data_IF_036405956586
#
_entry.id   IF_036405956586
#
_cell.length_a   1.000
_cell.length_b   1.000
_cell.length_c   1.000
_cell.angle_alpha   90.00
_cell.angle_beta   90.00
_cell.angle_gamma   90.00
#
_symmetry.space_group_name_H-M   'P 1'
#
loop_
_entity.id
_entity.type
_entity.pdbx_description
1 polymer ?
#
# COMPACT_ATOMS: atom_id res chain seq x y z
N UNK A 1 -16.23 70.90 -16.57
CA UNK A 1 -16.68 71.24 -14.98
C UNK A 1 -16.86 69.81 -14.25
N UNK A 2 -15.68 69.41 -13.40
CA UNK A 2 -15.39 67.75 -12.83
C UNK A 2 -16.63 68.04 -12.20
N UNK A 3 -17.49 66.72 -11.82
CA UNK A 3 -18.11 65.47 -11.10
C UNK A 3 -16.62 65.29 -10.07
N UNK A 4 -17.18 65.37 -8.67
CA UNK A 4 -16.33 64.90 -7.69
C UNK A 4 -16.73 63.42 -7.56
N UNK A 5 -15.65 62.35 -7.86
CA UNK A 5 -15.63 61.37 -7.09
C UNK A 5 -15.04 61.38 -5.64
N UNK A 6 -16.04 61.08 -5.17
CA UNK A 6 -16.51 60.89 -3.38
C UNK A 6 -15.49 59.65 -3.02
N UNK A 7 -14.31 59.76 -2.97
CA UNK A 7 -13.63 58.52 -2.03
C UNK A 7 -13.91 58.51 -0.64
N UNK A 8 -15.01 57.25 -0.49
CA UNK A 8 -15.06 56.58 0.60
C UNK A 8 -14.20 55.96 1.02
N UNK A 9 -13.55 56.93 2.21
CA UNK A 9 -12.20 55.82 2.95
C UNK A 9 -12.97 54.73 4.22
N UNK A 10 -12.74 54.27 4.04
CA UNK A 10 -12.95 52.75 5.19
C UNK A 10 -11.88 52.14 5.44
N UNK A 11 -12.16 53.68 7.00
CA UNK A 11 -11.53 52.85 7.72
C UNK A 11 -11.48 51.91 8.12
N UNK A 12 -10.84 50.79 8.13
CA UNK A 12 -10.19 49.69 9.15
C UNK A 12 -10.05 49.56 10.66
N UNK A 13 -10.98 49.48 11.40
CA UNK A 13 -10.36 49.67 12.92
C UNK A 13 -9.68 48.78 12.94
N UNK A 14 -8.37 49.10 13.31
CA UNK A 14 -7.65 48.03 13.84
C UNK A 14 -7.94 47.62 15.61
N UNK A 15 -8.71 46.14 15.43
CA UNK A 15 -8.67 45.80 16.88
C UNK A 15 -7.29 46.30 17.68
N UNK A 16 -7.75 46.44 18.88
CA UNK A 16 -6.21 46.57 19.47
C UNK A 16 -6.93 45.27 20.66
N UNK A 17 -6.06 44.47 20.52
CA UNK A 17 -6.06 42.91 21.57
C UNK A 17 -4.67 43.78 22.59
N UNK A 18 -5.39 43.08 23.73
CA UNK A 18 -4.83 43.39 25.06
C UNK A 18 -3.66 42.15 25.22
N UNK A 19 -1.91 43.00 25.27
CA UNK A 19 -0.49 42.15 24.97
C UNK A 19 -0.74 41.17 25.83
N UNK A 20 -0.16 39.79 26.07
CA UNK A 20 -0.45 38.58 26.53
C UNK A 20 1.41 38.97 27.23
N UNK A 21 1.36 38.81 28.99
CA UNK A 21 2.70 38.82 29.76
C UNK A 21 3.20 37.19 29.29
N UNK A 22 4.40 37.42 29.98
CA UNK A 22 5.47 35.95 29.50
C UNK A 22 5.11 34.74 30.43
N UNK A 23 3.49 34.76 31.66
CA UNK A 23 3.61 33.77 31.91
C UNK A 23 2.35 33.40 30.68
N UNK A 24 1.07 34.40 30.38
CA UNK A 24 -0.06 34.04 29.83
C UNK A 24 0.74 33.53 28.18
N UNK A 25 1.74 33.91 27.75
CA UNK A 25 2.14 33.30 26.86
C UNK A 25 2.36 31.19 26.87
N UNK A 26 3.30 31.58 28.24
CA UNK A 26 3.61 30.04 28.39
C UNK A 26 2.35 29.21 28.70
N UNK A 27 1.56 29.87 28.91
CA UNK A 27 -0.10 29.44 29.67
C UNK A 27 -0.79 28.49 28.37
N UNK A 28 -0.58 29.85 27.46
CA UNK A 28 -1.18 29.29 26.30
C UNK A 28 -0.79 28.21 25.50
N UNK A 29 0.41 28.10 25.19
CA UNK A 29 0.86 27.23 24.59
C UNK A 29 1.27 25.92 25.25
N UNK A 30 1.16 25.93 26.62
CA UNK A 30 0.81 24.58 27.15
C UNK A 30 -0.68 24.26 27.15
N UNK A 31 -2.05 25.25 27.24
CA UNK A 31 -2.83 24.80 26.58
C UNK A 31 -3.24 23.99 25.44
N UNK A 32 -2.17 25.05 24.16
CA UNK A 32 -2.78 24.36 22.72
C UNK A 32 -2.02 23.56 22.84
N UNK A 33 -0.98 22.93 23.06
CA UNK A 33 -0.51 21.61 23.04
C UNK A 33 -1.49 20.30 23.66
N UNK A 34 -2.39 20.82 24.56
CA UNK A 34 -3.14 19.80 25.00
C UNK A 34 -3.94 19.79 24.65
N UNK A 35 -4.66 20.65 23.36
CA UNK A 35 -5.96 20.72 22.78
C UNK A 35 -5.26 19.91 21.31
N UNK A 36 -4.30 20.28 20.84
CA UNK A 36 -3.89 19.81 19.62
C UNK A 36 -3.41 18.12 20.25
N UNK A 37 -2.93 17.55 21.25
CA UNK A 37 -2.58 16.23 21.39
C UNK A 37 -3.93 14.87 22.07
N UNK A 38 -5.18 16.02 21.93
CA UNK A 38 -6.27 15.70 22.59
C UNK A 38 -6.97 14.77 22.24
N UNK A 39 -6.96 14.07 21.06
CA UNK A 39 -7.04 13.07 19.71
C UNK A 39 -6.37 11.87 20.23
N UNK A 40 -4.65 12.12 20.35
CA UNK A 40 -3.93 11.34 20.82
C UNK A 40 -3.90 10.67 21.64
N UNK A 41 -4.14 11.37 22.74
CA UNK A 41 -4.33 10.64 24.68
C UNK A 41 -5.85 9.97 24.31
N UNK A 42 -6.92 10.42 24.16
CA UNK A 42 -8.02 9.86 23.87
C UNK A 42 -7.81 8.44 22.92
N UNK A 43 -7.25 7.97 21.84
CA UNK A 43 -6.94 6.98 20.95
C UNK A 43 -6.04 6.37 22.01
N UNK A 44 -5.63 6.12 23.04
CA UNK A 44 -4.46 5.94 24.13
C UNK A 44 -5.42 5.21 24.94
N UNK A 45 -5.91 6.34 25.51
CA UNK A 45 -6.77 5.78 27.03
C UNK A 45 -7.86 4.48 26.20
N UNK A 46 -8.43 5.20 24.94
CA UNK A 46 -9.64 4.10 24.48
C UNK A 46 -9.12 2.81 24.13
N UNK A 47 -8.05 2.72 23.65
CA UNK A 47 -6.57 1.18 23.95
C UNK A 47 -6.89 0.57 25.01
N UNK A 48 -6.09 1.30 26.10
CA UNK A 48 -6.35 0.78 27.38
C UNK A 48 -7.54 -0.07 27.80
N UNK A 49 -8.64 0.94 27.78
CA UNK A 49 -9.87 0.29 28.09
C UNK A 49 -10.60 -0.60 27.29
N UNK A 50 -10.05 -0.67 26.31
CA UNK A 50 -11.10 -1.76 25.42
C UNK A 50 -9.89 -3.02 25.28
N UNK A 51 -8.93 -3.41 25.28
CA UNK A 51 -7.44 -4.38 25.55
C UNK A 51 -7.94 -4.82 26.94
N UNK A 52 -8.20 -4.30 27.94
CA UNK A 52 -7.91 -4.78 29.43
C UNK A 52 -9.36 -4.95 29.72
N UNK A 53 -10.38 -4.60 29.04
CA UNK A 53 -11.82 -4.51 29.26
C UNK A 53 -12.66 -4.84 30.35
N UNK A 54 -12.12 -2.97 30.28
CA UNK A 54 -12.57 -2.04 31.70
C UNK A 54 -14.13 -1.75 31.68
N UNK A 55 -14.45 -1.64 29.82
CA UNK A 55 -16.00 -1.65 30.20
C UNK A 55 -16.94 -3.09 31.06
N UNK A 56 -16.26 -3.95 30.78
CA UNK A 56 -17.21 -4.95 31.27
C UNK A 56 -18.17 -5.62 32.66
N UNK A 57 -17.99 -4.39 33.83
CA UNK A 57 -18.47 -4.78 34.80
C UNK A 57 -20.10 -3.91 34.19
N UNK A 58 -20.24 -3.39 33.43
CA UNK A 58 -21.58 -2.48 33.13
C UNK A 58 -21.98 -2.53 31.43
N UNK A 59 -21.13 -3.03 30.34
CA UNK A 59 -21.74 -3.27 29.03
C UNK A 59 -20.74 -4.68 28.41
N UNK A 60 -21.72 -5.35 28.05
CA UNK A 60 -21.13 -6.31 26.81
C UNK A 60 -20.20 -6.20 26.11
N UNK A 61 -20.28 -5.33 25.08
CA UNK A 61 -19.47 -4.71 24.44
C UNK A 61 -18.54 -3.65 24.38
N UNK A 62 -17.63 -3.05 24.06
CA UNK A 62 -16.74 -1.94 23.92
C UNK A 62 -17.57 -0.87 23.41
N UNK A 63 -17.86 -0.92 22.37
CA UNK A 63 -19.56 -0.11 21.31
C UNK A 63 -20.55 0.31 21.95
N UNK A 64 -20.78 -0.51 22.65
CA UNK A 64 -21.90 -0.01 23.73
C UNK A 64 -21.63 1.41 24.73
N UNK A 65 -20.23 0.56 25.65
CA UNK A 65 -19.65 1.41 26.32
C UNK A 65 -19.51 2.57 25.76
N UNK A 66 -18.53 2.70 24.86
CA UNK A 66 -18.19 4.17 24.26
C UNK A 66 -19.20 4.92 23.75
N UNK A 67 -20.52 4.65 23.07
CA UNK A 67 -21.48 5.24 22.76
C UNK A 67 -22.36 5.63 23.54
N UNK A 68 -22.35 4.83 24.84
CA UNK A 68 -23.28 5.46 26.09
C UNK A 68 -22.18 6.48 27.08
N UNK A 69 -21.49 6.20 27.19
CA UNK A 69 -20.34 7.14 28.24
C UNK A 69 -19.87 8.46 27.37
N UNK A 70 -19.49 8.36 25.77
CA UNK A 70 -18.84 9.24 25.39
C UNK A 70 -19.95 10.03 23.83
N UNK A 71 -20.75 9.26 23.86
CA UNK A 71 -21.62 9.74 22.38
C UNK A 71 -21.13 9.38 20.99
N UNK A 72 -20.21 8.31 21.65
CA UNK A 72 -19.32 8.29 20.08
C UNK A 72 -19.82 6.70 19.33
N UNK A 73 -20.25 7.34 17.59
CA UNK A 73 -20.34 6.16 16.85
C UNK A 73 -19.60 4.89 16.68
N UNK A 74 -20.17 3.74 16.36
CA UNK A 74 -19.32 3.08 16.44
C UNK A 74 -18.01 2.72 16.13
N UNK A 75 -17.44 3.35 14.84
CA UNK A 75 -16.77 3.27 14.16
C UNK A 75 -15.28 4.56 15.25
N UNK A 76 -16.03 5.57 15.81
CA UNK A 76 -15.26 6.61 16.33
C UNK A 76 -14.16 6.39 17.07
N UNK A 77 -14.19 5.41 18.13
CA UNK A 77 -12.83 5.04 18.52
C UNK A 77 -12.17 4.29 18.03
N UNK A 78 -12.48 3.70 17.22
CA UNK A 78 -10.92 3.05 16.06
C UNK A 78 -10.70 3.65 15.83
N UNK A 79 -11.25 4.73 14.91
CA UNK A 79 -10.69 6.07 14.59
C UNK A 79 -9.62 6.67 15.00
N UNK A 80 -9.96 6.87 16.39
CA UNK A 80 -9.16 7.39 17.39
C UNK A 80 -7.96 6.72 17.96
N UNK A 81 -7.92 5.39 17.69
CA UNK A 81 -7.36 4.29 18.29
C UNK A 81 -6.02 3.94 17.06
N UNK A 82 -6.38 3.75 15.82
CA UNK A 82 -5.84 3.65 14.00
C UNK A 82 -4.80 5.15 14.18
N UNK A 83 -5.45 6.57 14.95
CA UNK A 83 -4.98 7.97 14.50
C UNK A 83 -3.62 7.72 16.13
N UNK A 84 -3.30 7.47 17.22
CA UNK A 84 -2.75 7.34 18.40
C UNK A 84 -1.93 6.37 17.77
N UNK A 85 -1.98 5.11 17.04
CA UNK A 85 -0.58 4.35 16.57
C UNK A 85 -0.01 5.34 15.82
N UNK A 86 -0.32 5.85 14.74
CA UNK A 86 0.40 6.27 13.30
C UNK A 86 0.88 7.94 14.01
N UNK A 87 0.53 8.32 15.27
CA UNK A 87 0.88 9.81 16.00
C UNK A 87 2.40 9.17 16.32
N UNK A 88 1.57 8.02 17.01
CA UNK A 88 3.43 7.59 18.11
C UNK A 88 4.15 7.38 17.00
N UNK A 89 4.43 6.79 16.18
CA UNK A 89 5.19 6.57 15.02
C UNK A 89 5.65 7.98 14.08
N UNK A 90 5.00 8.88 14.09
CA UNK A 90 5.10 9.87 13.51
C UNK A 90 6.38 10.62 14.57
N UNK A 91 6.01 10.55 16.23
CA UNK A 91 6.55 11.27 17.19
C UNK A 91 8.10 10.63 17.61
N UNK A 92 7.95 9.08 17.10
CA UNK A 92 9.34 8.10 17.43
C UNK A 92 10.58 8.67 16.37
N UNK A 93 10.13 8.77 15.23
CA UNK A 93 11.72 9.13 14.23
C UNK A 93 12.17 10.45 14.48
N UNK A 94 12.58 11.25 15.27
CA UNK A 94 13.11 12.58 15.08
C UNK A 94 12.58 13.52 16.87
N UNK A 95 14.13 14.49 16.40
CA UNK A 95 14.10 15.31 17.47
C UNK A 95 13.13 16.42 18.24
N UNK A 96 12.48 16.70 19.70
CA UNK A 96 11.60 17.05 20.31
C UNK A 96 11.52 18.28 19.68
N UNK A 97 12.03 19.00 18.72
CA UNK A 97 11.87 20.51 19.06
C UNK A 97 11.61 21.46 17.54
N UNK A 98 11.41 20.62 17.09
CA UNK A 98 11.26 21.47 14.82
C UNK A 98 9.99 20.57 13.85
N UNK A 99 9.31 19.68 14.96
CA UNK A 99 8.60 19.38 13.55
C UNK A 99 6.77 19.31 14.12
N UNK A 100 6.24 19.29 12.95
CA UNK A 100 4.68 19.62 12.51
C UNK A 100 4.17 18.18 12.91
N UNK A 101 3.50 18.11 13.84
CA UNK A 101 2.95 16.71 14.50
C UNK A 101 1.01 16.52 13.79
N UNK A 102 0.46 15.67 13.48
CA UNK A 102 -0.95 15.89 13.41
C UNK A 102 -1.79 16.45 14.85
N UNK A 103 -2.46 17.36 14.94
CA UNK A 103 -3.54 18.13 15.56
C UNK A 103 -4.76 17.29 15.44
N UNK A 104 -5.48 16.30 14.47
CA UNK A 104 -6.63 16.00 14.31
C UNK A 104 -6.51 14.34 13.70
N UNK A 105 -7.28 13.48 14.18
CA UNK A 105 -7.64 12.10 13.28
C UNK A 105 -7.89 12.40 12.06
N UNK A 106 -8.16 12.99 11.49
CA UNK A 106 -8.66 13.00 10.10
C UNK A 106 -7.41 13.29 9.09
N UNK A 107 -6.55 14.02 9.70
CA UNK A 107 -5.29 14.00 9.24
C UNK A 107 -4.39 13.28 8.70
N UNK A 108 -4.54 12.03 9.80
CA UNK A 108 -3.70 10.54 9.75
C UNK A 108 -4.45 9.40 9.29
N UNK A 109 -5.78 9.56 9.28
CA UNK A 109 -6.53 8.48 8.86
C UNK A 109 -6.29 7.49 7.35
N UNK A 110 -6.00 9.27 6.76
CA UNK A 110 -5.56 8.29 4.99
C UNK A 110 -4.19 7.36 5.37
N UNK A 111 -3.12 7.42 6.50
CA UNK A 111 -1.79 7.20 6.38
C UNK A 111 -2.08 6.26 7.19
N UNK A 112 -3.22 5.17 8.29
CA UNK A 112 -3.35 4.17 9.01
C UNK A 112 -3.10 2.86 7.54
N UNK A 113 -3.33 3.02 6.84
CA UNK A 113 -3.75 1.80 5.84
C UNK A 113 -1.42 1.79 5.08
N UNK A 114 -0.64 2.58 5.70
CA UNK A 114 0.80 2.63 5.25
C UNK A 114 1.37 1.88 5.86
N UNK A 115 2.53 1.53 5.47
CA UNK A 115 3.69 0.81 6.49
C UNK A 115 4.50 2.26 7.60
N UNK A 116 5.00 1.81 8.35
CA UNK A 116 5.33 2.97 9.57
C UNK A 116 6.24 3.82 8.70
N UNK A 117 7.29 3.52 8.02
CA UNK A 117 8.31 4.33 7.08
C UNK A 117 7.85 5.23 6.26
N UNK A 118 6.53 5.20 5.42
CA UNK A 118 6.04 5.30 4.35
C UNK A 118 5.05 6.33 5.43
N UNK A 119 4.30 6.13 5.74
CA UNK A 119 3.59 6.80 7.28
C UNK A 119 4.27 8.12 7.29
N UNK A 120 5.39 7.98 7.58
CA UNK A 120 6.63 9.46 8.13
C UNK A 120 6.99 9.88 7.07
N UNK A 121 7.10 9.36 5.82
CA UNK A 121 7.72 10.10 4.29
C UNK A 121 6.88 10.83 3.88
N UNK A 122 5.39 10.18 3.84
CA UNK A 122 4.15 10.90 3.32
C UNK A 122 3.72 12.14 4.24
N UNK A 123 3.74 12.11 5.57
CA UNK A 123 3.51 13.02 6.80
C UNK A 123 4.49 14.00 6.20
N UNK A 124 5.76 13.94 6.33
CA UNK A 124 6.64 15.27 5.65
C UNK A 124 6.65 15.53 4.21
N UNK A 125 6.54 14.91 3.38
CA UNK A 125 6.24 15.30 2.36
C UNK A 125 4.69 16.34 2.21
N UNK A 126 3.80 15.99 2.89
CA UNK A 126 2.71 17.01 3.18
C UNK A 126 2.77 18.10 3.83
N UNK A 127 4.02 17.84 5.18
CA UNK A 127 4.34 19.19 5.76
C UNK A 127 5.11 20.28 4.76
N UNK A 128 5.93 19.95 4.01
CA UNK A 128 6.23 20.83 2.92
C UNK A 128 5.16 21.31 1.69
N UNK A 129 4.26 20.61 1.74
CA UNK A 129 3.26 21.05 0.45
C UNK A 129 2.37 22.11 1.39
N UNK A 130 2.08 21.82 2.71
CA UNK A 130 1.65 22.76 3.29
C UNK A 130 2.59 24.10 3.76
N UNK A 131 3.21 23.93 2.99
CA UNK A 131 4.24 25.46 3.49
C UNK A 131 5.27 25.27 4.97
N UNK A 132 4.84 24.28 5.42
CA UNK A 132 6.08 24.07 6.84
C UNK A 132 4.55 24.81 7.59
N UNK A 133 3.35 24.12 7.08
CA UNK A 133 2.48 24.48 8.56
C UNK A 133 1.39 22.99 8.73
N UNK A 134 0.82 22.69 10.06
CA UNK A 134 -0.02 21.43 9.41
C UNK A 134 -0.81 21.00 8.59
N UNK A 135 -0.38 20.31 8.26
CA UNK A 135 -0.89 20.04 6.66
C UNK A 135 -2.63 19.36 6.96
N UNK A 136 -3.73 19.34 6.11
CA UNK A 136 -5.02 19.04 6.03
C UNK A 136 -4.88 17.66 5.14
N UNK A 137 -5.88 17.21 6.00
CA UNK A 137 -6.39 15.54 5.50
C UNK A 137 -6.39 15.59 4.44
N UNK A 138 -6.74 16.23 3.65
CA UNK A 138 -6.70 16.41 2.02
C UNK A 138 -5.46 16.72 1.52
N UNK A 139 -4.59 17.30 1.82
CA UNK A 139 -3.12 17.78 1.65
C UNK A 139 -2.59 16.15 1.80
N UNK A 140 -2.75 15.53 2.88
CA UNK A 140 -2.25 14.52 3.50
C UNK A 140 -2.66 13.30 2.24
N UNK A 141 -4.19 13.12 1.73
CA UNK A 141 -4.55 11.86 0.52
C UNK A 141 -4.01 12.37 -0.85
N UNK A 142 -3.91 14.01 -1.34
CA UNK A 142 -3.62 14.19 -2.07
C UNK A 142 -1.90 13.76 -2.62
N UNK A 143 -1.11 13.96 -1.68
CA UNK A 143 0.24 13.66 -1.50
C UNK A 143 0.68 12.05 -1.69
N UNK A 144 -0.42 11.30 -0.62
CA UNK A 144 -0.40 9.40 -0.97
C UNK A 144 -0.87 9.48 -2.30
N UNK A 145 -1.89 9.56 -3.32
CA UNK A 145 -2.23 10.11 -4.31
C UNK A 145 -1.13 9.75 -5.51
N UNK A 146 -0.22 11.11 -5.01
CA UNK A 146 0.58 11.73 -6.08
C UNK A 146 2.04 10.35 -5.95
N UNK A 147 2.08 10.05 -4.68
CA UNK A 147 3.11 9.14 -4.29
C UNK A 147 3.07 7.44 -5.10
N UNK A 148 1.80 7.09 -5.07
CA UNK A 148 0.79 6.08 -5.86
C UNK A 148 1.42 6.47 -7.16
N UNK A 149 0.84 7.20 -7.58
CA UNK A 149 1.23 8.06 -9.01
C UNK A 149 2.42 7.21 -9.68
N UNK A 150 3.19 8.32 -8.84
CA UNK A 150 4.90 8.31 -9.14
C UNK A 150 5.46 7.18 -9.17
N UNK A 151 4.92 5.99 -8.22
CA UNK A 151 5.33 5.02 -7.86
C UNK A 151 4.57 3.92 -8.97
N UNK A 152 3.56 4.46 -9.62
CA UNK A 152 3.44 3.84 -11.24
C UNK A 152 4.19 2.96 -11.55
N UNK A 153 5.25 1.62 -11.57
CA UNK A 153 6.11 1.16 -12.44
C UNK A 153 5.17 0.94 -13.30
N UNK A 154 5.51 1.56 -14.56
CA UNK A 154 5.01 1.51 -15.72
C UNK A 154 5.27 0.23 -16.36
N UNK A 155 4.49 -0.36 -16.53
CA UNK A 155 4.31 -1.69 -17.14
C UNK A 155 5.62 -1.39 -18.17
N UNK A 156 6.60 -2.04 -18.16
CA UNK A 156 7.42 -2.07 -18.73
C UNK A 156 8.21 -3.75 -19.75
N UNK A 157 6.47 -4.48 -19.24
CA UNK A 157 6.80 -6.14 -20.01
C UNK A 157 6.58 -6.24 -21.59
N UNK A 158 6.93 -6.65 -21.88
CA UNK A 158 6.57 -7.09 -23.50
C UNK A 158 6.25 -8.13 -23.66
N UNK A 159 5.39 -8.40 -24.94
CA UNK A 159 4.68 -9.71 -25.36
C UNK A 159 5.33 -10.54 -25.35
N UNK A 160 5.34 -11.67 -25.20
CA UNK A 160 6.52 -13.06 -25.06
C UNK A 160 7.89 -13.07 -24.52
N UNK A 161 8.17 -11.90 -23.45
CA UNK A 161 9.18 -11.69 -22.40
C UNK A 161 8.53 -12.66 -21.37
N UNK A 162 10.09 -13.40 -21.30
CA UNK A 162 10.25 -14.24 -19.71
C UNK A 162 10.43 -13.30 -18.69
N UNK A 163 9.50 -13.96 -17.63
CA UNK A 163 9.05 -13.34 -16.36
C UNK A 163 9.05 -14.27 -14.84
N UNK A 164 9.74 -14.45 -13.93
CA UNK A 164 9.48 -15.55 -12.90
C UNK A 164 8.52 -15.16 -11.85
N UNK A 165 7.55 -15.57 -11.51
CA UNK A 165 6.34 -15.37 -10.50
C UNK A 165 6.91 -15.19 -9.06
N UNK A 166 6.77 -14.06 -8.70
CA UNK A 166 6.61 -13.25 -6.89
C UNK A 166 5.77 -14.16 -6.17
N UNK A 167 5.63 -14.40 -5.43
CA UNK A 167 4.30 -14.94 -4.74
C UNK A 167 4.48 -13.83 -3.75
N UNK A 168 5.44 -12.81 -2.84
CA UNK A 168 4.74 -12.05 -1.97
C UNK A 168 3.67 -12.50 -1.33
N UNK A 169 2.82 -11.55 -1.12
CA UNK A 169 1.60 -11.70 -0.34
C UNK A 169 0.23 -12.27 -0.71
N UNK A 170 0.16 -12.84 -2.24
CA UNK A 170 -0.45 -13.48 -3.12
C UNK A 170 -1.09 -14.77 -2.93
N UNK A 171 -2.24 -15.24 -2.42
CA UNK A 171 -3.06 -16.74 -2.27
C UNK A 171 -2.73 -17.62 -3.15
N UNK A 172 -3.55 -16.84 -4.08
CA UNK A 172 -3.61 -17.34 -5.36
C UNK A 172 -2.54 -18.03 -5.73
N UNK A 173 -1.14 -17.42 -5.95
CA UNK A 173 0.10 -17.81 -6.56
C UNK A 173 0.78 -19.06 -4.88
N UNK A 174 0.28 -19.40 -4.46
CA UNK A 174 0.76 -20.70 -3.56
C UNK A 174 0.77 -21.86 -4.26
N UNK A 175 2.36 -22.17 -4.15
CA UNK A 175 3.07 -23.61 -4.80
C UNK A 175 3.62 -22.94 -6.44
N UNK A 176 3.54 -21.50 -6.92
CA UNK A 176 3.71 -21.07 -8.31
C UNK A 176 4.54 -20.29 -7.89
N UNK A 177 5.38 -20.08 -6.72
CA UNK A 177 6.89 -19.22 -6.71
C UNK A 177 7.85 -20.09 -7.53
N UNK A 178 8.64 -19.51 -7.78
CA UNK A 178 9.73 -19.05 -8.72
C UNK A 178 9.90 -19.56 -10.40
N UNK A 179 8.46 -20.06 -10.34
CA UNK A 179 8.01 -20.58 -11.57
C UNK A 179 7.88 -19.66 -12.85
N UNK A 180 8.86 -19.95 -14.34
CA UNK A 180 9.03 -18.91 -15.24
C UNK A 180 7.56 -19.04 -15.86
N UNK A 181 7.01 -17.69 -16.61
CA UNK A 181 5.99 -17.46 -17.49
C UNK A 181 6.18 -16.50 -18.96
N UNK A 182 5.35 -16.89 -19.43
CA UNK A 182 5.65 -15.53 -20.69
C UNK A 182 4.56 -14.78 -20.50
N UNK A 183 4.82 -13.81 -21.26
CA UNK A 183 4.33 -12.24 -21.01
C UNK A 183 3.35 -13.03 -22.53
N UNK A 184 1.82 -13.19 -22.44
CA UNK A 184 1.04 -13.57 -23.31
C UNK A 184 -0.01 -11.49 -23.98
N UNK A 185 -0.44 -11.19 -22.35
CA UNK A 185 -0.85 -9.95 -22.64
C UNK A 185 0.14 -8.64 -21.48
N UNK A 186 -0.31 -7.32 -21.96
CA UNK A 186 0.45 -6.62 -21.37
C UNK A 186 -0.83 -5.97 -21.07
N UNK A 187 -0.94 -5.44 -19.63
CA UNK A 187 -2.18 -4.17 -19.17
C UNK A 187 -1.35 -3.14 -18.67
N UNK A 188 -2.31 -2.12 -18.36
CA UNK A 188 -1.83 -1.04 -17.43
C UNK A 188 -1.13 -1.12 -16.39
N UNK A 189 -1.34 -1.94 -15.42
CA UNK A 189 -0.38 -2.78 -14.32
C UNK A 189 -0.40 -4.45 -14.26
N UNK A 190 -0.90 -4.99 -15.26
CA UNK A 190 -1.00 -6.36 -15.06
C UNK A 190 -0.24 -6.83 -16.07
N UNK A 191 -0.14 -8.24 -16.10
CA UNK A 191 0.23 -9.05 -17.39
C UNK A 191 -0.35 -10.47 -16.85
N UNK A 192 -1.11 -11.07 -17.97
CA UNK A 192 -1.66 -12.05 -18.38
C UNK A 192 -0.08 -12.81 -19.12
N UNK A 193 0.30 -13.94 -18.16
CA UNK A 193 1.44 -14.87 -18.25
C UNK A 193 0.79 -15.93 -18.66
N UNK A 194 1.40 -16.86 -19.32
CA UNK A 194 1.49 -18.50 -19.60
C UNK A 194 2.45 -18.91 -19.09
N UNK A 195 2.01 -20.32 -17.93
CA UNK A 195 2.87 -20.73 -17.26
C UNK A 195 3.06 -22.08 -17.78
N UNK A 196 3.48 -23.06 -17.06
CA UNK A 196 3.38 -24.41 -16.73
C UNK A 196 1.64 -25.39 -16.41
N UNK A 197 0.88 -24.70 -15.80
CA UNK A 197 0.02 -24.82 -15.55
C UNK A 197 -1.46 -24.26 -16.20
N UNK A 198 -1.27 -23.44 -16.64
CA UNK A 198 -2.30 -22.17 -17.46
C UNK A 198 -1.70 -21.19 -17.48
N UNK A 199 -2.46 -20.09 -17.72
CA UNK A 199 -2.68 -18.79 -18.27
C UNK A 199 -3.21 -18.00 -16.76
N UNK A 200 -2.66 -16.99 -15.83
CA UNK A 200 -2.65 -16.00 -14.87
C UNK A 200 -2.48 -14.75 -15.00
N UNK A 201 -3.47 -13.95 -14.89
CA UNK A 201 -3.29 -12.49 -14.59
C UNK A 201 -2.81 -11.70 -13.40
N UNK A 202 -1.54 -11.38 -13.41
CA UNK A 202 -0.90 -10.71 -12.57
C UNK A 202 -0.26 -9.77 -12.37
N UNK A 203 0.00 -9.10 -11.12
CA UNK A 203 0.23 -7.31 -11.03
C UNK A 203 1.66 -7.48 -11.83
N UNK A 204 2.70 -6.31 -11.82
CA UNK A 204 3.87 -6.36 -12.61
C UNK A 204 4.71 -6.63 -11.12
N UNK A 205 4.25 -5.95 -9.91
CA UNK A 205 4.80 -6.10 -8.39
C UNK A 205 5.33 -7.62 -8.62
N UNK A 206 3.96 -8.63 -8.82
CA UNK A 206 4.39 -10.46 -8.83
C UNK A 206 5.21 -10.69 -9.84
N UNK A 207 5.67 -9.82 -10.42
CA UNK A 207 6.48 -10.64 -11.92
C UNK A 207 8.33 -10.10 -11.24
N UNK A 208 9.29 -10.49 -12.23
CA UNK A 208 10.25 -10.54 -12.52
C UNK A 208 10.86 -11.30 -13.84
N UNK A 209 11.14 -10.21 -14.65
CA UNK A 209 11.76 -10.29 -15.54
C UNK A 209 13.29 -10.88 -15.24
N UNK A 210 13.51 -12.38 -16.32
CA UNK A 210 14.76 -12.90 -16.12
C UNK A 210 15.69 -12.61 -17.34
N UNK A 211 15.85 -11.38 -18.26
CA UNK A 211 16.22 -10.45 -18.53
C UNK A 211 17.46 -11.75 -20.07
N UNK A 212 16.24 -12.28 -20.42
CA UNK A 212 16.57 -13.52 -21.54
C UNK A 212 16.66 -12.64 -22.72
N UNK A 213 17.46 -12.96 -23.55
CA UNK A 213 17.32 -12.81 -24.89
C UNK A 213 16.42 -12.95 -25.85
N UNK A 214 16.34 -12.31 -27.05
CA UNK A 214 15.14 -12.90 -28.00
C UNK A 214 15.29 -14.43 -28.29
N UNK A 215 16.14 -14.61 -28.89
CA UNK A 215 16.38 -16.08 -28.88
C UNK A 215 15.98 -17.13 -27.60
N UNK A 216 16.70 -16.78 -26.13
CA UNK A 216 16.22 -17.52 -25.71
C UNK A 216 14.57 -17.58 -24.47
N UNK A 217 14.01 -16.17 -24.98
CA UNK A 217 12.71 -16.39 -24.70
C UNK A 217 11.91 -16.83 -26.31
N UNK A 218 12.08 -17.37 -27.44
CA UNK A 218 11.51 -18.20 -28.43
C UNK A 218 12.15 -19.15 -27.71
N UNK A 219 13.25 -19.88 -27.57
CA UNK A 219 13.02 -21.31 -27.23
C UNK A 219 12.47 -21.47 -25.74
N UNK A 220 11.82 -20.63 -25.00
CA UNK A 220 11.12 -20.82 -23.75
C UNK A 220 9.75 -20.79 -24.35
N UNK A 221 9.63 -19.86 -25.08
CA UNK A 221 8.37 -19.92 -25.65
C UNK A 221 8.01 -21.33 -26.47
N UNK A 222 9.02 -22.12 -26.88
CA UNK A 222 8.83 -23.14 -27.68
C UNK A 222 8.47 -24.28 -26.58
N UNK A 223 9.02 -24.28 -25.78
CA UNK A 223 9.34 -24.96 -24.61
C UNK A 223 7.49 -24.94 -23.53
N UNK A 224 7.14 -23.44 -23.75
CA UNK A 224 5.67 -23.54 -22.87
C UNK A 224 4.43 -23.96 -23.78
N UNK A 225 4.65 -23.96 -24.96
CA UNK A 225 3.64 -24.63 -26.06
C UNK A 225 3.88 -26.24 -25.88
N UNK A 226 4.96 -26.59 -25.98
CA UNK A 226 5.20 -28.05 -25.42
C UNK A 226 4.39 -28.68 -24.36
N UNK A 227 4.85 -27.98 -23.39
CA UNK A 227 4.39 -28.13 -22.02
C UNK A 227 2.69 -28.10 -21.84
N UNK A 228 2.30 -27.28 -22.34
CA UNK A 228 0.71 -26.71 -22.38
C UNK A 228 0.29 -27.61 -23.16
N UNK A 229 0.34 -28.22 -24.52
CA UNK A 229 -0.12 -29.21 -25.33
C UNK A 229 -0.39 -30.59 -24.93
N UNK A 230 1.47 -30.72 -23.87
CA UNK A 230 0.65 -31.79 -23.12
C UNK A 230 0.08 -31.72 -22.02
N UNK A 231 -0.75 -30.51 -21.70
CA UNK A 231 -1.14 -30.67 -20.05
C UNK A 231 -2.63 -30.59 -20.51
N UNK A 232 -2.81 -30.15 -21.69
CA UNK A 232 -4.28 -30.07 -22.36
C UNK A 232 -4.83 -31.32 -22.63
N UNK A 233 -4.32 -32.24 -22.66
CA UNK A 233 -4.51 -33.65 -22.87
C UNK A 233 -5.33 -34.57 -21.60
N UNK A 234 -6.57 -34.79 -22.08
CA UNK A 234 -7.36 -35.05 -20.83
C UNK A 234 -7.01 -36.49 -19.67
N UNK A 235 -6.08 -37.14 -20.24
CA UNK A 235 -5.45 -38.57 -19.83
C UNK A 235 -3.99 -38.36 -19.37
N UNK A 236 -3.72 -37.46 -18.87
CA UNK A 236 -2.14 -36.99 -18.70
C UNK A 236 -1.98 -37.78 -17.02
N UNK A 237 -1.29 -38.25 -16.83
CA UNK A 237 -0.70 -38.96 -15.56
C UNK A 237 -0.08 -37.95 -14.44
N UNK A 238 -0.63 -38.47 -13.17
CA UNK A 238 0.28 -37.43 -12.28
C UNK A 238 1.70 -37.22 -12.07
N UNK A 239 2.60 -38.28 -12.45
CA UNK A 239 3.74 -38.54 -13.01
C UNK A 239 4.20 -37.60 -13.88
N UNK A 240 3.28 -37.63 -15.30
CA UNK A 240 3.67 -36.72 -16.03
C UNK A 240 3.45 -35.12 -15.46
N UNK A 241 2.50 -35.16 -14.65
CA UNK A 241 1.82 -33.43 -14.05
C UNK A 241 3.40 -33.07 -13.59
N UNK A 242 3.76 -33.68 -12.54
CA UNK A 242 5.33 -33.66 -11.81
C UNK A 242 6.05 -33.36 -12.69
N UNK A 243 6.74 -33.86 -13.77
CA UNK A 243 7.43 -33.50 -14.59
C UNK A 243 7.51 -32.14 -15.60
N UNK A 244 6.22 -31.95 -15.73
CA UNK A 244 5.83 -30.55 -16.28
C UNK A 244 6.04 -29.12 -15.64
N UNK A 245 5.57 -29.75 -14.06
CA UNK A 245 5.92 -28.55 -12.89
C UNK A 245 7.68 -28.75 -12.52
N UNK A 246 8.16 -29.27 -12.81
CA UNK A 246 9.44 -29.44 -12.89
C UNK A 246 9.95 -28.74 -13.70
N UNK A 247 9.77 -29.00 -14.88
CA UNK A 247 10.19 -28.00 -16.12
C UNK A 247 9.86 -26.75 -16.15
N UNK A 248 8.61 -26.29 -15.30
CA UNK A 248 7.99 -25.12 -15.07
C UNK A 248 8.82 -24.16 -14.15
N UNK A 249 9.83 -24.61 -13.37
CA UNK A 249 10.34 -24.47 -12.23
C UNK A 249 12.25 -23.93 -12.70
N UNK A 250 11.78 -24.21 -14.06
CA UNK A 250 13.75 -24.04 -14.55
C UNK A 250 13.89 -22.61 -14.16
N UNK A 251 15.46 -22.38 -13.75
CA UNK A 251 15.78 -21.17 -13.73
C UNK A 251 16.95 -20.51 -14.75
N UNK A 252 17.38 -21.77 -16.14
CA UNK A 252 17.47 -21.47 -17.33
C UNK A 252 16.62 -21.40 -18.72
N UNK A 253 17.21 -20.60 -19.79
CA UNK A 253 16.60 -20.72 -20.81
C UNK A 253 16.39 -21.70 -21.80
N UNK A 254 17.12 -22.97 -21.16
CA UNK A 254 17.43 -24.34 -22.01
C UNK A 254 17.10 -25.97 -21.42
N UNK A 255 16.77 -26.75 -22.09
CA UNK A 255 16.54 -28.35 -21.36
C UNK A 255 17.98 -28.93 -21.42
N UNK A 256 18.50 -29.81 -20.37
CA UNK A 256 19.46 -30.74 -20.24
C UNK A 256 19.11 -32.17 -21.12
N UNK A 257 19.71 -32.38 -22.09
CA UNK A 257 19.88 -33.97 -22.74
C UNK A 257 18.65 -34.83 -21.82
N UNK A 258 19.04 -35.52 -20.65
CA UNK A 258 17.84 -35.84 -20.01
C UNK A 258 16.25 -34.77 -19.95
N UNK A 259 16.61 -33.69 -20.00
CA UNK A 259 14.86 -33.14 -19.22
C UNK A 259 14.49 -32.96 -20.59
N UNK A 260 15.19 -33.27 -21.61
CA UNK A 260 14.42 -32.82 -22.76
C UNK A 260 13.88 -34.50 -23.71
N UNK A 261 14.54 -35.08 -23.69
CA UNK A 261 14.57 -37.01 -23.36
C UNK A 261 13.00 -37.18 -22.67
N UNK A 262 13.22 -36.74 -21.49
CA UNK A 262 11.87 -37.00 -20.28
C UNK A 262 10.82 -35.96 -21.30
N UNK A 263 10.72 -35.27 -21.58
CA UNK A 263 9.96 -34.60 -21.92
C UNK A 263 9.46 -34.99 -23.60
N UNK A 264 9.83 -35.24 -24.25
CA UNK A 264 9.70 -36.10 -25.83
C UNK A 264 9.09 -37.28 -25.48
N UNK A 265 9.79 -37.93 -24.48
CA UNK A 265 8.89 -39.30 -24.23
C UNK A 265 8.06 -39.42 -23.30
N UNK A 266 7.04 -37.97 -22.81
CA UNK A 266 5.95 -37.51 -22.43
C UNK A 266 5.02 -37.46 -23.52
N UNK A 267 5.74 -36.50 -24.15
CA UNK A 267 4.91 -36.08 -25.66
C UNK A 267 4.36 -37.69 -26.86
N UNK A 268 5.45 -38.41 -26.69
CA UNK A 268 5.39 -39.49 -27.47
C UNK A 268 3.99 -40.76 -26.77
N UNK A 269 3.57 -40.24 -25.44
CA UNK A 269 2.60 -41.12 -24.95
C UNK A 269 1.40 -40.11 -24.85
N UNK A 270 1.05 -38.71 -24.77
CA UNK A 270 -0.01 -38.36 -24.85
C UNK A 270 -0.56 -38.00 -26.61
N UNK A 271 0.46 -38.63 -27.40
CA UNK A 271 -0.40 -38.59 -28.75
C UNK A 271 -0.58 -39.46 -29.48
N UNK A 272 -1.02 -40.41 -28.29
CA UNK A 272 -2.25 -42.16 -28.97
C UNK A 272 -3.48 -41.73 -27.91
#
# INVERSE_FOLDING_TARGET
>A
MLQEMQRVDIAVELDNFDELNQQEERDRLNLERRVERAFFVAGKALTELRDRRLYRSTHRTFEEYCKDRFAYSRRQPYLLMDAAIVFDNLEQKCDQFDHILPTAEGQVRPLTKLKPQEQQEVWQAAVEQAGGKVPTGRIVKDVIQLIIERTKVLNTYQLGEVCQIIVKDNPDLRGKGECWAIVTQVNEYSCTVMTWDGEHTLRVDHLKSMNYTDSECQDMQSLSVRINTIRNNENLEEAADAVLKHLGQLKRPYLTEFEAELLSFIESKCRK
#
